data_IF_294217054611
#
_entry.id   IF_294217054611
#
_cell.length_a   1.000
_cell.length_b   1.000
_cell.length_c   1.000
_cell.angle_alpha   90.00
_cell.angle_beta   90.00
_cell.angle_gamma   90.00
#
_symmetry.space_group_name_H-M   'P 1'
#
loop_
_entity.id
_entity.type
_entity.pdbx_description
1 polymer ?
#
# COMPACT_ATOMS: atom_id res chain seq x y z
N UNK A 1 19.65 9.43 35.52
CA UNK A 1 19.42 10.61 34.92
C UNK A 1 20.34 10.66 33.70
N UNK A 2 20.29 10.29 32.38
CA UNK A 2 20.75 10.33 30.90
C UNK A 2 21.36 11.44 31.05
N UNK A 3 22.22 11.35 30.42
CA UNK A 3 22.74 12.78 29.87
C UNK A 3 22.77 13.45 28.74
N UNK A 4 22.16 13.84 28.49
CA UNK A 4 21.11 14.39 27.15
C UNK A 4 22.82 14.75 26.27
N UNK A 5 23.27 14.56 25.58
CA UNK A 5 23.99 14.70 25.01
C UNK A 5 23.98 16.31 23.83
N UNK A 6 24.73 17.18 23.89
CA UNK A 6 25.05 17.97 23.22
C UNK A 6 24.77 17.98 22.15
N UNK A 7 24.03 18.65 20.82
CA UNK A 7 23.88 18.28 19.45
C UNK A 7 24.94 19.07 19.02
N UNK A 8 26.22 18.20 18.09
CA UNK A 8 27.22 18.97 17.88
C UNK A 8 27.01 18.88 16.26
N UNK A 9 27.18 20.25 15.67
CA UNK A 9 27.12 20.40 14.54
C UNK A 9 28.55 20.12 13.65
N UNK A 10 27.85 19.17 13.08
CA UNK A 10 29.65 19.11 12.13
C UNK A 10 30.18 19.92 10.99
N UNK A 11 30.77 20.31 10.35
CA UNK A 11 31.82 21.41 9.92
C UNK A 11 31.03 21.66 8.30
N UNK A 12 29.69 20.06 7.75
CA UNK A 12 29.20 20.35 6.82
C UNK A 12 27.36 21.04 6.79
N UNK A 13 27.47 21.78 8.05
CA UNK A 13 25.80 22.50 8.26
C UNK A 13 24.66 21.82 8.60
N UNK A 14 25.21 20.16 8.71
CA UNK A 14 23.94 19.38 9.17
C UNK A 14 23.69 19.03 10.87
N UNK A 15 22.93 18.61 11.74
CA UNK A 15 22.89 17.70 12.74
C UNK A 15 22.50 16.37 12.40
N UNK A 16 22.96 15.33 12.75
CA UNK A 16 22.35 14.17 12.58
C UNK A 16 21.57 13.99 14.41
N UNK A 17 20.46 13.66 14.00
CA UNK A 17 19.90 13.35 15.10
C UNK A 17 19.16 12.08 15.16
N UNK A 18 19.17 11.08 15.64
CA UNK A 18 18.44 9.67 15.91
C UNK A 18 18.51 8.93 14.12
N UNK A 19 19.87 9.06 13.61
CA UNK A 19 20.41 8.36 12.07
C UNK A 19 19.54 9.21 11.18
N UNK A 20 18.47 10.56 11.30
CA UNK A 20 18.05 11.34 10.33
C UNK A 20 19.07 12.37 10.39
N UNK A 21 19.57 13.34 9.17
CA UNK A 21 20.15 14.58 8.86
C UNK A 21 19.22 15.63 9.00
N UNK A 22 19.26 16.77 9.73
CA UNK A 22 18.72 17.79 9.72
C UNK A 22 19.40 19.40 9.46
N UNK A 23 18.91 19.78 8.43
CA UNK A 23 19.79 20.65 8.00
C UNK A 23 18.59 22.28 8.01
N UNK A 24 19.88 23.15 8.26
CA UNK A 24 19.14 24.74 8.53
C UNK A 24 18.95 25.25 6.94
N UNK A 25 18.12 25.24 6.35
CA UNK A 25 17.96 26.44 5.32
C UNK A 25 17.64 27.76 5.15
N UNK A 26 18.75 28.89 5.16
CA UNK A 26 17.93 30.15 4.60
C UNK A 26 17.43 29.96 3.35
N UNK A 27 16.24 31.14 3.68
CA UNK A 27 15.68 31.70 2.30
C UNK A 27 16.01 32.65 2.12
N UNK A 28 15.79 33.32 0.62
CA UNK A 28 15.80 34.86 0.82
C UNK A 28 15.23 36.13 1.20
N UNK A 29 15.49 36.68 1.83
CA UNK A 29 14.64 37.52 3.28
C UNK A 29 15.53 37.20 4.79
N UNK A 30 15.98 36.07 5.29
CA UNK A 30 16.27 36.06 6.30
C UNK A 30 15.48 35.12 7.22
N UNK A 31 14.53 34.47 6.86
CA UNK A 31 13.74 33.02 6.93
C UNK A 31 14.02 32.13 6.93
N UNK A 32 14.23 31.31 7.77
CA UNK A 32 15.17 29.62 7.69
C UNK A 32 14.09 28.83 8.07
N UNK A 33 14.38 27.43 7.89
CA UNK A 33 13.18 26.41 8.19
C UNK A 33 14.46 25.40 8.04
N UNK A 34 13.97 24.07 9.01
CA UNK A 34 14.70 23.10 9.33
C UNK A 34 14.37 21.68 8.08
N UNK A 35 15.23 21.38 7.33
CA UNK A 35 14.46 20.32 6.51
C UNK A 35 15.61 18.62 7.21
N UNK A 36 14.36 17.91 7.81
CA UNK A 36 14.86 16.86 7.98
C UNK A 36 14.99 15.41 6.68
N UNK A 37 16.40 14.96 6.86
CA UNK A 37 15.92 13.92 5.90
C UNK A 37 16.11 12.37 6.28
N UNK A 38 15.22 11.13 6.05
CA UNK A 38 15.19 10.12 6.73
C UNK A 38 16.32 9.23 5.93
N UNK A 39 17.23 8.42 6.55
CA UNK A 39 17.80 7.46 5.71
C UNK A 39 17.08 6.31 5.40
N UNK A 40 17.07 6.09 3.75
CA UNK A 40 16.30 4.71 3.32
C UNK A 40 17.50 3.97 2.72
N UNK A 41 17.10 2.70 2.84
CA UNK A 41 17.66 1.27 2.46
C UNK A 41 17.97 1.48 0.65
N UNK A 42 16.90 1.64 0.28
CA UNK A 42 16.40 1.78 -1.39
C UNK A 42 15.27 3.25 -1.51
N UNK A 43 15.65 4.02 -2.71
CA UNK A 43 14.95 4.79 -3.43
C UNK A 43 15.24 6.20 -2.73
N UNK A 44 14.02 6.95 -3.67
CA UNK A 44 14.62 8.47 -3.42
C UNK A 44 14.94 8.96 -1.89
N UNK A 45 15.62 9.89 -1.51
CA UNK A 45 15.56 10.23 0.21
C UNK A 45 13.91 10.92 0.40
N UNK A 46 13.17 10.47 1.52
CA UNK A 46 12.08 11.06 2.04
C UNK A 46 12.71 12.43 2.94
N UNK A 47 12.59 14.08 2.64
CA UNK A 47 12.48 15.08 2.89
C UNK A 47 11.30 15.57 3.77
N UNK A 48 10.93 16.06 4.98
CA UNK A 48 10.30 16.86 5.73
C UNK A 48 10.87 17.95 6.00
N UNK A 49 10.01 19.32 5.61
CA UNK A 49 10.74 20.48 6.25
C UNK A 49 10.01 21.18 7.36
N UNK A 50 10.35 21.97 8.29
CA UNK A 50 9.74 22.21 9.30
C UNK A 50 10.14 23.58 10.17
N UNK A 51 9.02 24.55 10.30
CA UNK A 51 9.71 26.13 11.12
C UNK A 51 10.59 25.43 12.18
N UNK A 52 10.28 25.01 13.22
CA UNK A 52 11.16 24.76 13.76
C UNK A 52 11.84 23.91 14.19
N UNK A 53 13.18 24.12 14.83
CA UNK A 53 14.37 23.28 15.25
C UNK A 53 13.80 22.06 16.07
N UNK A 54 12.50 22.10 17.20
CA UNK A 54 12.24 21.64 18.33
C UNK A 54 11.65 20.54 17.40
N UNK A 55 10.56 20.54 16.81
CA UNK A 55 9.70 20.59 15.45
C UNK A 55 10.54 19.01 15.02
N UNK A 56 11.44 19.87 14.12
CA UNK A 56 12.87 18.92 13.20
C UNK A 56 13.30 17.64 14.29
N UNK A 57 13.46 18.08 15.35
CA UNK A 57 14.06 17.58 16.35
C UNK A 57 12.91 15.93 16.48
N UNK A 58 11.80 16.32 17.31
CA UNK A 58 10.81 15.54 17.52
C UNK A 58 9.96 14.63 16.38
N UNK A 59 10.28 15.10 15.36
CA UNK A 59 10.09 13.95 14.05
C UNK A 59 11.21 13.17 14.16
N UNK A 60 12.36 13.65 13.64
CA UNK A 60 13.71 12.69 13.88
C UNK A 60 13.31 11.57 15.33
N UNK A 61 13.61 12.36 16.43
CA UNK A 61 13.59 10.84 17.25
C UNK A 61 12.26 9.83 16.86
N UNK A 62 10.68 10.51 16.47
CA UNK A 62 9.83 9.52 16.21
C UNK A 62 9.92 8.66 15.37
N UNK A 63 10.31 9.22 14.00
CA UNK A 63 11.28 8.48 13.04
C UNK A 63 12.61 7.42 12.99
N UNK A 64 13.47 7.55 13.86
CA UNK A 64 14.31 6.72 14.83
C UNK A 64 13.27 5.41 15.32
N UNK A 65 12.45 5.95 16.36
CA UNK A 65 12.10 4.77 16.99
C UNK A 65 11.43 4.13 16.11
N UNK A 66 10.61 4.41 15.25
CA UNK A 66 9.83 3.73 14.10
C UNK A 66 10.60 3.26 13.26
N UNK A 67 11.75 3.51 12.95
CA UNK A 67 13.01 2.80 12.02
C UNK A 67 13.22 1.55 13.07
N UNK A 68 13.23 1.42 14.38
CA UNK A 68 14.22 0.87 15.43
C UNK A 68 13.07 -0.67 14.94
N UNK A 69 12.06 -0.02 15.75
CA UNK A 69 10.56 -0.75 15.66
C UNK A 69 10.37 -2.17 14.70
N UNK A 70 10.38 -0.76 13.44
CA UNK A 70 10.40 -1.64 11.84
C UNK A 70 11.45 -2.43 11.70
N UNK A 71 12.42 -2.30 12.07
CA UNK A 71 13.53 -3.57 11.39
C UNK A 71 13.77 -5.02 12.82
N UNK A 72 13.06 -4.21 13.86
CA UNK A 72 12.65 -5.52 14.45
C UNK A 72 11.04 -6.13 14.27
N UNK A 73 10.66 -5.60 13.39
CA UNK A 73 8.84 -6.43 13.04
C UNK A 73 9.22 -7.10 11.40
N UNK A 74 10.89 -6.07 10.89
CA UNK A 74 10.97 -6.84 9.49
C UNK A 74 11.53 -8.22 9.81
N UNK A 75 12.40 -8.54 10.89
CA UNK A 75 13.07 -9.43 11.22
C UNK A 75 12.31 -10.60 12.27
N UNK A 76 11.42 -9.66 12.89
CA UNK A 76 10.62 -10.14 13.45
C UNK A 76 9.02 -11.19 12.47
N UNK A 77 9.41 -12.28 12.62
CA UNK A 77 8.08 -13.45 11.95
C UNK A 77 6.89 -12.76 12.50
N UNK A 78 5.44 -12.65 11.73
CA UNK A 78 4.42 -12.33 12.56
C UNK A 78 4.47 -13.54 13.30
N UNK A 79 3.60 -12.76 14.33
CA UNK A 79 3.24 -13.58 16.10
C UNK A 79 2.67 -14.99 15.39
N UNK A 80 1.86 -15.17 14.34
CA UNK A 80 1.53 -16.65 13.66
C UNK A 80 2.12 -17.46 13.09
N UNK A 81 3.18 -16.98 12.91
CA UNK A 81 4.54 -17.32 11.81
C UNK A 81 5.44 -18.09 13.11
N UNK A 82 5.96 -16.90 13.95
CA UNK A 82 6.55 -17.74 15.40
C UNK A 82 5.95 -18.90 16.00
N UNK A 83 4.57 -18.57 16.52
CA UNK A 83 4.15 -19.59 16.79
C UNK A 83 3.79 -21.02 15.98
N UNK A 84 4.06 -20.97 14.81
CA UNK A 84 3.95 -21.79 13.90
C UNK A 84 5.91 -22.53 13.68
N UNK A 85 6.61 -21.50 13.64
CA UNK A 85 7.86 -22.08 13.20
C UNK A 85 8.38 -22.55 14.83
N UNK A 86 8.54 -22.14 15.63
CA UNK A 86 8.33 -22.79 17.07
C UNK A 86 7.64 -24.00 17.09
N UNK A 87 6.27 -23.79 16.95
CA UNK A 87 5.73 -25.69 16.78
C UNK A 87 6.59 -26.76 15.23
N UNK A 88 6.43 -25.76 14.78
CA UNK A 88 7.66 -26.68 13.85
C UNK A 88 8.68 -27.03 14.39
N UNK A 89 9.63 -26.31 14.91
CA UNK A 89 10.65 -26.73 15.95
C UNK A 89 10.36 -27.82 17.45
N UNK A 90 9.33 -27.79 17.48
CA UNK A 90 8.95 -29.18 19.00
C UNK A 90 8.31 -30.01 18.36
N UNK A 91 7.40 -29.94 16.68
CA UNK A 91 7.08 -31.54 16.54
C UNK A 91 8.28 -32.08 15.83
N UNK A 92 8.72 -32.79 16.31
CA UNK A 92 9.37 -34.03 15.44
C UNK A 92 10.54 -34.09 14.85
N UNK A 93 11.20 -32.78 14.57
CA UNK A 93 12.12 -32.52 13.40
C UNK A 93 13.26 -31.90 13.85
N UNK A 94 13.56 -31.91 15.12
CA UNK A 94 15.27 -31.91 15.71
C UNK A 94 16.13 -32.92 15.06
N UNK A 95 15.28 -33.84 15.36
CA UNK A 95 16.03 -35.79 14.88
C UNK A 95 15.91 -35.66 13.04
N UNK A 96 14.48 -34.54 12.62
CA UNK A 96 14.70 -35.50 10.58
C UNK A 96 15.53 -34.34 9.98
N UNK A 97 16.42 -33.55 10.32
CA UNK A 97 16.84 -32.72 9.81
C UNK A 97 15.71 -31.61 8.66
N UNK A 98 16.79 -30.84 8.57
CA UNK A 98 16.08 -29.37 7.63
C UNK A 98 14.80 -29.55 6.12
N UNK A 99 15.28 -30.18 6.24
CA UNK A 99 15.09 -30.71 4.64
C UNK A 99 13.59 -31.48 5.57
N UNK A 100 13.07 -32.12 6.12
CA UNK A 100 11.86 -32.53 6.36
C UNK A 100 11.12 -31.91 6.90
N UNK A 101 12.09 -31.00 7.81
CA UNK A 101 10.74 -29.74 8.01
C UNK A 101 10.35 -28.69 6.82
N UNK A 102 11.41 -28.72 6.29
CA UNK A 102 11.02 -27.85 5.03
C UNK A 102 9.65 -28.63 4.53
N UNK A 103 10.21 -29.77 4.16
CA UNK A 103 8.59 -30.29 3.26
C UNK A 103 7.49 -30.71 3.66
N UNK A 104 7.33 -31.10 5.62
CA UNK A 104 6.42 -30.75 6.10
C UNK A 104 5.84 -29.07 6.20
N UNK A 105 6.03 -28.83 6.27
CA UNK A 105 5.77 -27.33 5.99
C UNK A 105 5.45 -26.62 4.70
N UNK A 106 5.88 -27.46 3.52
CA UNK A 106 5.38 -27.46 1.93
C UNK A 106 4.32 -27.96 2.00
N UNK A 107 4.16 -29.20 2.23
CA UNK A 107 3.03 -29.98 2.05
C UNK A 107 1.69 -29.44 3.33
N UNK A 108 2.09 -29.08 4.18
CA UNK A 108 0.98 -28.36 5.05
C UNK A 108 0.30 -26.89 4.80
N UNK A 109 1.05 -26.65 4.19
CA UNK A 109 0.63 -25.13 3.85
C UNK A 109 0.62 -24.77 2.44
N UNK A 110 0.99 -25.81 1.16
CA UNK A 110 0.47 -25.64 0.30
C UNK A 110 -0.98 -26.67 -0.54
N UNK A 111 -1.97 -26.26 0.83
CA UNK A 111 -3.51 -26.89 0.14
C UNK A 111 -3.86 -26.68 -1.01
N UNK A 112 -3.19 -25.53 -1.99
CA UNK A 112 -3.88 -25.70 -3.16
C UNK A 112 -2.49 -26.17 -4.25
N UNK A 113 -2.64 -26.84 -4.21
CA UNK A 113 -1.60 -28.20 -4.75
C UNK A 113 -1.63 -27.99 -6.23
N UNK A 114 -2.30 -27.04 -6.75
CA UNK A 114 -2.63 -26.69 -8.33
C UNK A 114 -1.52 -25.55 -9.04
N UNK A 115 -0.77 -26.04 -9.79
CA UNK A 115 0.41 -24.93 -10.36
C UNK A 115 -0.02 -24.13 -10.68
N UNK A 116 0.40 -23.25 -10.86
CA UNK A 116 -0.12 -21.96 -11.66
C UNK A 116 -0.54 -22.26 -13.17
N UNK A 117 -0.45 -22.73 -13.56
CA UNK A 117 -0.70 -23.23 -14.89
C UNK A 117 -1.77 -23.82 -15.54
N UNK A 118 -2.34 -24.81 -13.92
CA UNK A 118 -3.45 -24.95 -14.02
C UNK A 118 -4.50 -24.28 -13.46
N UNK A 119 -4.14 -23.54 -12.62
CA UNK A 119 -5.09 -22.03 -12.33
C UNK A 119 -5.20 -21.38 -13.42
N UNK A 120 -4.91 -20.71 -14.05
CA UNK A 120 -4.48 -20.19 -15.62
C UNK A 120 -5.74 -20.58 -16.45
N UNK A 121 -5.92 -22.25 -16.84
CA UNK A 121 -6.42 -22.76 -17.33
C UNK A 121 -7.73 -22.66 -17.41
N UNK A 122 -8.04 -22.84 -15.57
CA UNK A 122 -9.03 -22.61 -15.22
C UNK A 122 -9.85 -21.31 -15.58
N UNK A 123 -8.87 -20.02 -14.87
CA UNK A 123 -9.24 -18.81 -14.88
C UNK A 123 -9.76 -18.32 -16.63
N UNK A 124 -9.17 -18.84 -17.57
CA UNK A 124 -9.28 -18.81 -18.82
C UNK A 124 -10.80 -19.10 -19.24
N UNK A 125 -10.90 -20.88 -18.52
CA UNK A 125 -12.47 -21.11 -19.04
C UNK A 125 -13.51 -20.60 -18.34
N UNK A 126 -13.81 -20.13 -16.99
CA UNK A 126 -14.29 -19.53 -16.36
C UNK A 126 -14.47 -18.42 -17.06
N UNK A 127 -13.26 -17.39 -17.90
CA UNK A 127 -13.50 -15.78 -18.63
C UNK A 127 -14.34 -16.08 -19.79
N UNK A 128 -14.48 -17.53 -20.80
CA UNK A 128 -14.47 -18.23 -21.24
C UNK A 128 -16.47 -18.10 -21.68
N UNK A 129 -16.92 -18.82 -20.39
CA UNK A 129 -18.42 -18.85 -20.47
C UNK A 129 -18.62 -17.78 -19.95
N UNK A 130 -18.24 -16.75 -19.45
CA UNK A 130 -18.57 -15.18 -19.27
C UNK A 130 -18.87 -14.39 -20.59
N UNK A 131 -17.92 -14.87 -21.23
CA UNK A 131 -17.89 -14.20 -22.55
C UNK A 131 -19.23 -14.77 -23.92
N UNK A 132 -18.81 -16.37 -23.69
CA UNK A 132 -20.36 -16.79 -24.09
C UNK A 132 -21.46 -16.40 -23.80
N UNK A 133 -21.87 -16.32 -22.06
CA UNK A 133 -22.87 -15.16 -21.95
C UNK A 133 -23.17 -13.90 -22.58
N UNK A 134 -22.38 -13.15 -23.41
CA UNK A 134 -22.35 -11.85 -23.36
C UNK A 134 -21.92 -10.69 -22.41
N UNK A 135 -21.52 -11.42 -21.35
CA UNK A 135 -21.03 -10.51 -20.06
C UNK A 135 -19.68 -9.70 -20.62
N UNK A 136 -18.70 -10.16 -20.95
CA UNK A 136 -17.46 -9.88 -21.24
C UNK A 136 -17.15 -10.00 -22.77
N UNK A 137 -16.61 -8.99 -23.58
CA UNK A 137 -16.05 -8.76 -24.50
C UNK A 137 -14.99 -9.90 -25.41
N UNK A 138 -15.19 -10.09 -26.22
CA UNK A 138 -14.55 -10.94 -26.37
C UNK A 138 -13.27 -10.77 -26.86
N UNK A 139 -12.74 -9.92 -26.87
CA UNK A 139 -11.45 -8.72 -28.12
C UNK A 139 -10.79 -9.29 -25.94
N UNK A 140 -11.34 -9.12 -24.97
CA UNK A 140 -10.86 -8.89 -23.78
C UNK A 140 -10.14 -9.88 -23.07
N UNK A 141 -10.88 -11.45 -23.92
CA UNK A 141 -10.32 -12.98 -23.78
C UNK A 141 -9.26 -13.37 -24.45
N UNK A 142 -8.83 -12.31 -26.13
CA UNK A 142 -8.13 -12.94 -26.68
C UNK A 142 -6.69 -12.30 -25.52
N UNK A 143 -6.81 -10.90 -25.45
CA UNK A 143 -5.59 -10.30 -24.78
C UNK A 143 -5.07 -11.12 -23.45
N UNK A 144 -6.40 -11.58 -22.31
CA UNK A 144 -6.56 -11.92 -21.17
C UNK A 144 -5.45 -13.52 -21.23
N UNK A 145 -5.82 -14.11 -22.62
CA UNK A 145 -5.33 -15.36 -22.61
C UNK A 145 -4.23 -15.35 -23.72
N UNK A 146 -3.38 -14.54 -24.09
CA UNK A 146 -2.09 -13.99 -24.77
C UNK A 146 -1.03 -14.07 -23.92
N UNK A 147 -1.66 -12.95 -22.49
CA UNK A 147 -0.66 -12.61 -21.47
C UNK A 147 -0.89 -14.24 -20.59
N UNK A 148 -1.95 -14.10 -20.13
CA UNK A 148 -1.58 -15.26 -19.32
C UNK A 148 -0.95 -16.34 -19.69
N UNK A 149 -0.78 -16.90 -20.57
CA UNK A 149 -0.16 -17.92 -21.73
C UNK A 149 1.15 -17.56 -21.44
N UNK A 150 1.96 -16.48 -21.74
CA UNK A 150 3.17 -16.27 -21.83
C UNK A 150 3.72 -16.66 -19.86
N UNK A 151 2.94 -16.10 -19.27
CA UNK A 151 2.81 -16.22 -17.68
C UNK A 151 3.43 -17.64 -17.37
N UNK A 152 2.05 -18.28 -18.03
CA UNK A 152 2.19 -19.80 -17.66
C UNK A 152 3.07 -20.35 -18.19
N UNK A 153 3.82 -20.27 -19.47
CA UNK A 153 5.18 -20.50 -19.52
C UNK A 153 6.33 -20.62 -18.45
N UNK A 154 6.44 -19.89 -18.14
CA UNK A 154 7.50 -19.55 -17.60
C UNK A 154 7.35 -20.09 -15.62
N UNK A 155 5.58 -19.32 -15.12
CA UNK A 155 5.60 -19.59 -13.55
C UNK A 155 4.94 -21.01 -13.36
N UNK A 156 4.13 -21.58 -14.74
CA UNK A 156 3.35 -22.44 -14.65
C UNK A 156 3.43 -24.23 -14.03
N UNK A 157 4.45 -24.43 -13.61
CA UNK A 157 5.11 -25.30 -12.85
C UNK A 157 5.07 -25.10 -11.41
N UNK A 158 5.15 -23.93 -10.94
CA UNK A 158 5.17 -23.30 -9.67
C UNK A 158 4.13 -23.37 -8.83
N UNK A 159 3.93 -23.90 -7.64
CA UNK A 159 2.84 -23.39 -7.08
C UNK A 159 2.44 -22.10 -6.89
N UNK A 160 1.37 -21.71 -6.81
CA UNK A 160 0.96 -19.69 -6.78
C UNK A 160 1.49 -19.00 -6.09
N UNK A 161 1.02 -19.15 -5.10
CA UNK A 161 1.75 -19.15 -3.64
C UNK A 161 3.44 -19.14 -3.61
N UNK A 162 4.06 -19.36 -4.43
CA UNK A 162 5.55 -19.58 -4.30
C UNK A 162 5.72 -18.43 -5.34
N UNK A 163 5.04 -17.69 -5.94
CA UNK A 163 5.63 -16.50 -7.05
C UNK A 163 5.84 -15.33 -6.55
N UNK A 164 6.92 -14.74 -6.08
CA UNK A 164 7.37 -13.64 -4.98
C UNK A 164 6.69 -12.17 -6.12
N UNK A 165 7.08 -11.27 -5.70
CA UNK A 165 6.47 -9.80 -6.49
C UNK A 165 8.24 -9.51 -7.41
N UNK A 166 8.86 -9.87 -6.23
CA UNK A 166 10.13 -9.28 -6.91
C UNK A 166 10.35 -10.37 -8.83
N UNK A 167 10.09 -11.62 -8.58
CA UNK A 167 10.18 -12.40 -9.96
C UNK A 167 9.28 -11.96 -10.97
N UNK A 168 7.89 -11.33 -10.39
CA UNK A 168 6.84 -10.90 -11.42
C UNK A 168 7.15 -9.54 -11.92
N UNK A 169 8.41 -9.01 -11.58
CA UNK A 169 8.73 -7.50 -11.61
C UNK A 169 9.68 -7.69 -12.39
N UNK A 170 10.52 -8.83 -12.49
CA UNK A 170 11.63 -9.90 -13.28
C UNK A 170 10.74 -9.76 -14.60
N UNK A 171 9.85 -10.47 -14.43
CA UNK A 171 8.86 -10.61 -15.77
C UNK A 171 8.57 -9.83 -16.56
N UNK A 172 8.22 -8.81 -16.13
CA UNK A 172 7.82 -7.27 -16.57
C UNK A 172 8.57 -6.97 -17.39
N UNK A 173 9.90 -7.01 -16.83
CA UNK A 173 11.24 -6.12 -17.44
C UNK A 173 11.81 -6.82 -18.24
N UNK A 174 11.47 -8.54 -18.77
CA UNK A 174 11.97 -9.18 -19.74
C UNK A 174 11.09 -9.16 -20.84
N UNK A 175 9.95 -8.93 -20.53
CA UNK A 175 8.34 -9.32 -21.62
C UNK A 175 8.60 -8.09 -22.42
N UNK A 176 8.25 -6.64 -22.29
CA UNK A 176 8.43 -5.90 -22.70
C UNK A 176 8.97 -4.52 -22.35
N UNK A 177 9.15 -3.27 -23.37
CA UNK A 177 9.23 -2.03 -23.50
C UNK A 177 8.20 -1.27 -22.54
N UNK A 178 8.17 -0.27 -21.99
CA UNK A 178 8.00 0.70 -20.93
C UNK A 178 6.11 0.87 -21.55
N UNK A 179 6.02 1.02 -22.68
CA UNK A 179 4.73 1.24 -23.06
C UNK A 179 3.66 0.30 -22.69
N UNK A 180 3.67 -1.07 -22.80
CA UNK A 180 2.51 -1.76 -21.93
C UNK A 180 2.58 -2.29 -20.88
N UNK A 181 3.12 -2.87 -20.24
CA UNK A 181 3.50 -3.17 -18.94
C UNK A 181 2.33 -2.68 -17.82
N UNK A 182 1.76 -1.54 -17.47
CA UNK A 182 0.66 -1.53 -17.30
C UNK A 182 -0.87 -2.41 -17.73
N UNK A 183 -0.73 -2.45 -18.68
CA UNK A 183 -1.80 -2.95 -18.97
C UNK A 183 -1.77 -4.63 -18.97
N UNK A 184 -0.54 -5.21 -19.01
CA UNK A 184 -0.22 -7.33 -18.34
C UNK A 184 -0.30 -6.96 -17.31
N UNK A 185 0.34 -5.77 -16.50
CA UNK A 185 0.29 -5.94 -14.90
C UNK A 185 -0.90 -5.68 -14.32
N UNK A 186 -2.33 -5.95 -15.37
CA UNK A 186 -3.54 -6.01 -15.36
C UNK A 186 -4.27 -7.36 -15.43
N UNK A 187 -3.94 -7.76 -16.28
CA UNK A 187 -3.94 -8.99 -16.66
C UNK A 187 -3.58 -9.83 -15.51
N UNK A 188 -2.36 -10.08 -15.04
CA UNK A 188 -2.18 -11.04 -14.18
C UNK A 188 -2.53 -10.52 -12.77
N UNK A 189 -2.32 -9.00 -12.27
CA UNK A 189 -3.20 -8.98 -11.32
C UNK A 189 -4.87 -9.48 -11.03
N UNK A 190 -5.36 -9.10 -12.37
CA UNK A 190 -6.80 -10.02 -12.16
C UNK A 190 -7.00 -11.56 -11.90
N UNK A 191 -6.30 -11.98 -12.72
CA UNK A 191 -5.62 -13.40 -12.31
C UNK A 191 -5.02 -13.79 -10.55
N UNK A 192 -4.14 -12.91 -10.45
CA UNK A 192 -3.83 -13.25 -8.87
C UNK A 192 -5.41 -12.74 -7.79
N UNK A 193 -5.73 -11.86 -8.13
CA UNK A 193 -7.72 -11.33 -7.35
C UNK A 193 -8.32 -12.87 -7.37
N UNK A 194 -8.55 -13.04 -8.44
CA UNK A 194 -9.44 -14.31 -8.83
C UNK A 194 -9.01 -15.20 -8.02
N UNK A 195 -7.39 -15.95 -8.14
CA UNK A 195 -6.83 -17.01 -7.19
C UNK A 195 -7.66 -16.33 -5.32
N UNK A 196 -7.10 -15.61 -5.09
CA UNK A 196 -7.52 -14.87 -3.87
C UNK A 196 -9.02 -15.15 -3.56
N UNK A 197 -9.68 -14.84 -4.38
CA UNK A 197 -11.15 -15.03 -4.52
C UNK A 197 -11.96 -16.58 -4.18
N UNK A 198 -11.11 -17.31 -4.72
CA UNK A 198 -11.00 -18.52 -4.91
C UNK A 198 -10.30 -19.62 -3.56
N UNK A 199 -9.57 -18.55 -2.32
CA UNK A 199 -9.09 -19.37 -1.59
C UNK A 199 -7.90 -19.81 -2.08
N UNK A 200 -7.51 -20.01 -3.27
CA UNK A 200 -6.34 -20.45 -3.63
C UNK A 200 -4.42 -19.83 -3.41
N UNK A 201 -4.79 -18.08 -2.61
CA UNK A 201 -4.00 -17.51 -2.42
C UNK A 201 -4.70 -16.50 -1.37
N UNK A 202 -3.94 -15.99 0.22
CA UNK A 202 -4.11 -15.44 0.90
C UNK A 202 -4.19 -13.51 0.65
N UNK A 203 -3.21 -13.54 -0.55
CA UNK A 203 -2.90 -12.25 -0.60
C UNK A 203 -2.82 -11.87 -2.04
N UNK A 204 -2.97 -11.00 -3.27
CA UNK A 204 -2.10 -10.68 -4.58
C UNK A 204 -0.76 -10.41 -4.82
N UNK A 205 0.21 -11.12 -4.84
CA UNK A 205 1.30 -10.56 -4.76
C UNK A 205 1.58 -8.99 -5.85
N UNK A 206 1.13 -9.08 -6.48
CA UNK A 206 0.80 -7.55 -7.50
C UNK A 206 0.80 -6.31 -6.75
N UNK A 207 0.38 -6.34 -5.58
CA UNK A 207 -0.11 -5.66 -4.87
C UNK A 207 -1.32 -5.23 -5.74
N UNK A 208 -2.45 -3.75 -4.97
CA UNK A 208 -2.93 -2.90 -5.66
C UNK A 208 -2.32 -2.51 -6.67
N UNK A 209 -3.21 -2.34 -8.41
CA UNK A 209 -2.04 -1.94 -9.37
C UNK A 209 -2.32 0.13 -8.80
N UNK A 210 -1.81 0.26 -8.43
CA UNK A 210 -1.25 2.03 -8.24
C UNK A 210 -1.23 2.29 -9.64
N UNK A 211 -2.34 3.54 -9.84
CA UNK A 211 -2.14 3.64 -11.68
C UNK A 211 -1.52 5.08 -10.67
N UNK A 212 -0.65 5.42 -11.88
CA UNK A 212 0.65 6.16 -11.55
C UNK A 212 -0.13 7.78 -11.15
N UNK A 213 -0.90 8.27 -11.18
CA UNK A 213 -1.84 9.31 -11.07
C UNK A 213 -2.06 9.69 -9.46
N UNK A 214 -1.60 8.79 -8.51
CA UNK A 214 -2.03 8.97 -7.44
C UNK A 214 -2.79 8.04 -6.94
N UNK A 215 -3.27 7.61 -6.99
CA UNK A 215 -4.84 7.04 -6.92
C UNK A 215 -4.83 5.07 -6.09
N UNK A 216 -4.77 4.78 -5.21
CA UNK A 216 -5.58 3.41 -5.08
C UNK A 216 -6.54 2.55 -5.06
N UNK A 217 -6.51 1.86 -6.15
CA UNK A 217 -7.43 0.94 -6.27
C UNK A 217 -8.09 0.08 -5.38
N UNK A 218 -9.22 0.53 -5.19
CA UNK A 218 -9.84 -0.66 -3.58
C UNK A 218 -11.62 -1.16 -4.20
N UNK A 219 -11.29 -2.37 -4.64
CA UNK A 219 -12.95 -3.00 -4.65
C UNK A 219 -13.49 -2.20 -5.82
N UNK A 220 -13.17 -1.87 -6.82
CA UNK A 220 -13.94 -1.09 -8.22
C UNK A 220 -13.51 0.29 -7.83
N UNK A 221 -12.99 0.50 -6.61
CA UNK A 221 -13.13 2.43 -6.24
C UNK A 221 -11.89 3.18 -6.53
N UNK A 222 -11.93 4.37 -7.08
CA UNK A 222 -10.55 4.98 -6.78
C UNK A 222 -10.43 5.99 -5.83
N UNK A 223 -9.26 5.65 -4.60
CA UNK A 223 -8.98 6.11 -3.67
C UNK A 223 -7.71 7.02 -4.05
N UNK A 224 -8.18 8.18 -3.95
CA UNK A 224 -6.69 9.70 -4.37
C UNK A 224 -6.58 10.27 -2.82
N UNK A 225 -5.38 10.16 -2.23
CA UNK A 225 -5.00 10.86 -1.22
C UNK A 225 -4.56 12.83 -1.95
N UNK A 226 -5.14 13.59 -1.54
CA UNK A 226 -4.98 14.78 -2.09
C UNK A 226 -4.43 15.73 -0.31
N UNK A 227 -3.37 15.92 -0.53
CA UNK A 227 -2.81 17.19 0.62
C UNK A 227 -3.31 18.36 0.01
N UNK A 228 -4.25 18.95 1.24
CA UNK A 228 -4.47 20.32 1.34
C UNK A 228 -3.19 21.28 2.46
N UNK A 229 -3.27 22.65 1.43
CA UNK A 229 -2.59 23.02 2.64
C UNK A 229 -2.35 23.22 4.08
N UNK A 230 -1.42 23.49 4.56
CA UNK A 230 -1.25 23.17 5.70
C UNK A 230 -0.81 21.70 6.46
N UNK A 231 -0.25 20.73 5.52
CA UNK A 231 0.15 19.49 5.81
C UNK A 231 -1.19 18.20 5.96
N UNK A 232 -2.57 18.72 6.11
CA UNK A 232 -3.62 17.98 6.30
C UNK A 232 -3.74 17.67 5.17
N UNK A 233 -4.44 16.33 5.23
CA UNK A 233 -4.52 15.25 3.61
C UNK A 233 -6.02 14.95 3.79
N UNK A 234 -6.63 14.57 2.55
CA UNK A 234 -7.87 14.04 3.11
C UNK A 234 -8.11 12.82 1.49
N UNK A 235 -8.91 11.67 2.03
CA UNK A 235 -8.89 10.33 1.03
C UNK A 235 -10.00 10.98 -0.06
N UNK A 236 -10.30 10.91 -1.09
CA UNK A 236 -11.36 10.65 -2.14
C UNK A 236 -11.61 9.61 -2.56
N UNK A 237 -13.08 8.69 -2.38
CA UNK A 237 -13.25 7.90 -3.00
C UNK A 237 -14.15 8.17 -4.29
N UNK A 238 -13.82 7.89 -5.41
CA UNK A 238 -14.70 7.71 -6.77
C UNK A 238 -15.20 6.70 -6.86
N UNK A 239 -16.56 6.47 -7.55
CA UNK A 239 -16.97 5.15 -7.82
C UNK A 239 -17.39 6.13 -9.07
N UNK A 240 -17.22 5.05 -9.96
CA UNK A 240 -17.43 4.97 -12.00
C UNK A 240 -19.14 4.23 -11.59
N UNK A 241 -19.81 5.13 -12.22
CA UNK A 241 -21.20 4.63 -12.93
C UNK A 241 -20.87 4.16 -13.56
N UNK A 242 -21.80 2.81 -14.62
CA UNK A 242 -22.32 2.66 -15.68
C UNK A 242 -22.82 3.55 -16.00
N UNK A 243 -23.70 4.46 -15.95
CA UNK A 243 -23.88 5.40 -16.49
C UNK A 243 -24.37 6.98 -15.32
N UNK A 244 -23.79 8.06 -15.94
CA UNK A 244 -24.04 9.01 -15.23
C UNK A 244 -22.45 9.55 -14.51
N UNK A 245 -22.59 10.37 -13.94
CA UNK A 245 -21.56 11.17 -13.40
C UNK A 245 -20.94 10.36 -12.34
N UNK A 246 -19.80 10.57 -12.06
CA UNK A 246 -18.85 9.48 -10.95
C UNK A 246 -19.03 10.38 -9.41
N UNK A 247 -19.47 9.60 -8.50
CA UNK A 247 -19.48 9.94 -7.30
C UNK A 247 -18.41 9.95 -6.55
N UNK A 248 -18.07 11.03 -6.02
CA UNK A 248 -16.79 11.47 -5.35
C UNK A 248 -17.18 11.51 -3.84
N UNK A 249 -16.56 10.90 -2.77
CA UNK A 249 -16.68 10.79 -1.41
C UNK A 249 -15.43 11.16 -0.50
N UNK A 250 -15.36 12.23 0.28
CA UNK A 250 -14.27 12.77 1.09
C UNK A 250 -14.44 12.21 2.39
N UNK A 251 -13.07 11.26 2.86
CA UNK A 251 -12.64 11.17 4.16
C UNK A 251 -11.47 11.51 4.63
N UNK A 252 -11.64 11.49 5.90
CA UNK A 252 -10.36 12.26 6.45
C UNK A 252 -9.35 10.95 6.89
N UNK A 253 -9.67 9.88 6.80
CA UNK A 253 -8.66 8.45 7.10
C UNK A 253 -8.58 7.71 5.90
N UNK A 254 -7.67 6.63 5.47
CA UNK A 254 -7.26 6.18 4.69
C UNK A 254 -8.14 4.43 5.08
N UNK A 255 -8.70 4.31 5.91
CA UNK A 255 -9.69 3.50 7.13
C UNK A 255 -10.98 3.79 6.54
N UNK A 256 -11.84 4.87 6.94
CA UNK A 256 -12.73 5.25 6.55
C UNK A 256 -13.28 5.05 4.94
N UNK A 257 -11.98 5.75 4.17
CA UNK A 257 -12.24 5.71 2.66
C UNK A 257 -12.20 4.14 2.10
N UNK A 258 -11.41 3.01 2.73
CA UNK A 258 -11.46 1.64 2.36
C UNK A 258 -12.97 1.38 3.23
N UNK A 259 -13.47 1.13 4.22
CA UNK A 259 -13.95 0.50 4.58
C UNK A 259 -15.50 1.22 3.75
N UNK A 260 -15.39 2.33 3.21
CA UNK A 260 -16.45 2.41 2.42
C UNK A 260 -16.61 2.19 1.04
N UNK A 261 -14.95 2.05 0.85
CA UNK A 261 -14.82 1.36 -0.72
C UNK A 261 -15.24 -0.21 -1.13
N UNK A 262 -15.07 -0.86 0.33
CA UNK A 262 -15.71 -1.91 0.18
C UNK A 262 -16.84 -2.42 0.74
N UNK A 263 -17.73 -1.81 1.44
CA UNK A 263 -19.07 -1.58 1.32
C UNK A 263 -20.15 -1.50 -0.04
N UNK A 264 -19.83 -0.14 -0.54
CA UNK A 264 -20.04 0.16 -2.19
C UNK A 264 -19.51 -0.60 -3.05
N UNK A 265 -18.00 -1.18 -3.17
CA UNK A 265 -17.49 -2.35 -4.14
C UNK A 265 -18.45 -3.82 -4.26
N UNK A 266 -19.21 -4.23 -2.81
CA UNK A 266 -19.82 -5.27 -2.50
C UNK A 266 -21.47 -5.63 -3.16
N UNK A 267 -21.23 -4.29 -3.54
CA UNK A 267 -23.03 -4.27 -3.74
C UNK A 267 -23.76 -3.92 -5.24
N UNK A 268 -23.01 -3.55 -5.58
CA UNK A 268 -23.36 -3.09 -7.29
C UNK A 268 -23.72 -1.57 -7.26
N UNK A 269 -23.79 -1.59 -8.03
CA UNK A 269 -23.82 0.07 -8.54
C UNK A 269 -25.22 0.86 -8.22
N UNK A 270 -26.05 -0.07 -7.91
CA UNK A 270 -27.76 -0.23 -8.50
C UNK A 270 -29.11 -0.33 -6.82
N UNK A 271 -28.16 -0.74 -6.30
CA UNK A 271 -28.85 -0.52 -4.73
C UNK A 271 -28.20 0.92 -3.72
N UNK A 272 -29.28 1.86 -4.08
CA UNK A 272 -30.12 2.96 -2.99
C UNK A 272 -29.32 2.96 -1.90
N UNK A 273 -27.77 3.34 -1.55
CA UNK A 273 -26.73 4.01 -0.24
C UNK A 273 -27.55 4.46 0.19
N UNK A 274 -28.09 4.18 1.74
CA UNK A 274 -28.89 4.71 2.77
C UNK A 274 -27.47 5.53 3.66
N UNK A 275 -27.71 6.56 3.54
CA UNK A 275 -26.96 7.74 3.69
C UNK A 275 -26.43 7.80 5.02
N UNK A 276 -25.27 7.50 5.65
CA UNK A 276 -24.45 7.60 6.93
C UNK A 276 -23.82 9.07 7.01
N UNK A 277 -24.48 9.75 7.48
CA UNK A 277 -23.96 10.83 8.42
C UNK A 277 -23.22 11.92 7.15
N UNK A 278 -24.02 12.52 6.62
CA UNK A 278 -23.28 13.99 5.97
C UNK A 278 -22.43 15.39 6.47
N UNK A 279 -20.84 15.03 6.20
CA UNK A 279 -20.26 16.19 6.93
C UNK A 279 -20.62 17.35 6.14
N UNK A 280 -21.68 17.99 6.89
CA UNK A 280 -21.70 19.71 6.11
C UNK A 280 -20.61 20.36 5.47
N UNK A 281 -20.21 20.88 4.36
CA UNK A 281 -19.72 21.53 4.22
C UNK A 281 -19.16 23.09 5.19
N UNK A 282 -21.01 23.47 5.59
CA UNK A 282 -20.99 24.86 6.34
C UNK A 282 -20.30 24.18 7.81
N UNK A 283 -20.90 22.83 8.35
CA UNK A 283 -20.18 22.81 9.73
C UNK A 283 -18.10 22.64 9.61
N UNK A 284 -17.59 22.57 8.39
CA UNK A 284 -16.46 22.75 8.40
C UNK A 284 -16.08 23.81 7.93
N UNK A 285 -16.80 24.82 7.63
CA UNK A 285 -16.85 26.30 6.97
C UNK A 285 -16.36 26.77 8.86
N UNK A 286 -17.04 26.36 9.69
CA UNK A 286 -17.68 26.93 10.50
C UNK A 286 -16.80 26.40 11.93
N UNK A 287 -16.01 24.96 11.97
CA UNK A 287 -15.10 24.86 12.87
C UNK A 287 -13.52 25.70 12.28
N UNK A 288 -13.56 25.84 10.94
CA UNK A 288 -12.79 26.51 10.51
C UNK A 288 -12.01 28.34 10.85
N UNK A 289 -13.58 28.69 11.29
CA UNK A 289 -14.23 29.87 11.75
C UNK A 289 -13.50 30.07 13.14
N UNK A 290 -14.27 29.14 14.03
CA UNK A 290 -14.04 29.10 15.27
C UNK A 290 -12.58 28.75 15.68
N UNK A 291 -12.09 27.98 15.30
CA UNK A 291 -10.49 27.64 15.35
C UNK A 291 -9.52 28.86 14.90
N UNK A 292 -9.57 29.61 14.03
CA UNK A 292 -8.89 31.32 13.44
C UNK A 292 -9.44 32.01 14.80
N UNK A 293 -10.54 31.93 15.33
CA UNK A 293 -11.13 32.80 16.49
C UNK A 293 -10.34 32.18 17.58
N UNK A 294 -9.73 30.97 18.04
CA UNK A 294 -9.67 30.48 19.30
C UNK A 294 -7.90 31.08 18.78
N UNK A 295 -7.04 30.66 17.93
CA UNK A 295 -5.87 31.34 17.67
C UNK A 295 -5.61 32.65 17.65
N UNK A 296 -6.54 33.43 17.06
CA UNK A 296 -6.39 35.04 17.29
C UNK A 296 -6.47 35.59 18.86
N UNK A 297 -7.75 34.70 19.49
CA UNK A 297 -7.99 34.82 20.82
C UNK A 297 -6.33 34.46 21.46
N UNK A 298 -5.70 33.84 21.28
CA UNK A 298 -4.54 33.43 22.09
C UNK A 298 -3.40 34.19 21.93
N UNK A 299 -3.20 34.80 20.46
CA UNK A 299 -2.10 35.43 20.29
C UNK A 299 -2.47 36.87 20.70
N UNK A 300 -3.81 37.51 20.90
CA UNK A 300 -3.75 38.80 21.62
C UNK A 300 -3.65 38.35 22.95
N UNK A 301 -3.68 37.50 23.61
CA UNK A 301 -2.93 37.51 25.38
C UNK A 301 -1.85 36.92 25.57
N UNK A 302 -0.68 36.89 24.86
CA UNK A 302 0.51 36.61 24.81
C UNK A 302 1.24 38.10 24.33
N UNK A 303 0.26 39.38 23.19
CA UNK A 303 0.98 40.31 23.46
C UNK A 303 0.58 41.32 24.66
#
# INVERSE_FOLDING_TARGET
MSKQKKPTFVDDGYEINNGCRIRRIEIINGFHFYQVTLQRISGKPIRRSFINAEQARSFSEQAGIKGADGGMKVLGFIDPDRFEAVKATTLDLINAGLQKASAHFYETHNESTAGVGALVEEFIAEKQERTDRGELPAASLVDTKHFLKRFSKEFGHRAVGTVTTGEIDGFFDEVNGAANQRAHRLHISTFFNWAVSRKCLSFNPIGPTFVDDGYEINHGCRIRQTEIANGFHYYQVTLQRISGKPIRRRFITARQARSFAGKTGAKGTDGETKVLGFIDPDRINAVKATMLDLYNANFRKAA
#
